data_IF_555041875333
#
_entry.id   IF_555041875333
#
_cell.length_a   1.000
_cell.length_b   1.000
_cell.length_c   1.000
_cell.angle_alpha   90.00
_cell.angle_beta   90.00
_cell.angle_gamma   90.00
#
_symmetry.space_group_name_H-M   'P 1'
#
loop_
_entity.id
_entity.type
_entity.pdbx_description
1 polymer ?
#
# COMPACT_ATOMS: atom_id res chain seq x y z
N UNK A 1 13.89 -79.52 38.38
CA UNK A 1 13.31 -78.54 37.50
C UNK A 1 13.13 -77.20 38.44
N UNK A 2 14.15 -76.24 37.96
CA UNK A 2 13.51 -74.76 38.99
C UNK A 2 14.52 -73.54 37.76
N UNK A 3 13.10 -73.74 36.75
CA UNK A 3 13.12 -72.74 35.64
C UNK A 3 11.64 -71.56 35.64
N UNK A 4 10.99 -72.56 36.24
CA UNK A 4 9.19 -71.56 36.47
C UNK A 4 9.69 -70.44 37.18
N UNK A 5 9.90 -70.54 38.34
CA UNK A 5 9.91 -69.09 39.76
C UNK A 5 10.39 -67.92 39.17
N UNK A 6 11.69 -68.24 38.46
CA UNK A 6 12.46 -67.00 37.79
C UNK A 6 11.99 -66.17 36.87
N UNK A 7 11.06 -66.94 35.54
CA UNK A 7 10.66 -66.14 34.43
C UNK A 7 9.54 -65.55 35.15
N UNK A 8 8.46 -66.16 36.05
CA UNK A 8 7.30 -65.38 36.47
C UNK A 8 7.84 -64.39 37.27
N UNK A 9 8.60 -64.52 38.32
CA UNK A 9 9.07 -63.64 39.12
C UNK A 9 9.34 -61.77 38.08
N UNK A 10 10.23 -62.46 36.75
CA UNK A 10 10.50 -61.51 36.12
C UNK A 10 9.41 -60.88 34.72
N UNK A 11 8.45 -61.70 35.01
CA UNK A 11 7.23 -61.36 34.46
C UNK A 11 6.47 -60.42 35.16
N UNK A 12 6.50 -60.30 36.80
CA UNK A 12 5.89 -59.45 37.76
C UNK A 12 6.57 -58.27 37.87
N UNK A 13 8.31 -58.12 37.98
CA UNK A 13 8.98 -57.16 37.86
C UNK A 13 8.91 -55.98 36.86
N UNK A 14 8.61 -56.49 35.40
CA UNK A 14 8.57 -55.89 34.09
C UNK A 14 7.22 -55.16 34.26
N UNK A 15 6.22 -56.18 34.64
CA UNK A 15 4.78 -55.83 34.91
C UNK A 15 4.23 -55.09 35.68
N UNK A 16 5.24 -54.73 36.96
CA UNK A 16 5.27 -53.95 38.14
C UNK A 16 5.67 -52.12 37.72
N UNK A 17 6.60 -52.37 36.74
CA UNK A 17 7.21 -51.41 36.19
C UNK A 17 6.60 -50.66 35.05
N UNK A 18 6.02 -51.30 34.25
CA UNK A 18 5.11 -51.06 33.45
C UNK A 18 3.75 -50.18 34.20
N UNK A 19 3.70 -51.11 35.35
CA UNK A 19 2.01 -49.77 35.73
C UNK A 19 2.51 -48.95 36.86
N UNK A 20 3.46 -48.98 36.76
CA UNK A 20 4.37 -47.96 37.25
C UNK A 20 4.61 -46.51 36.53
N UNK A 21 5.54 -46.74 35.69
CA UNK A 21 5.46 -45.53 34.16
C UNK A 21 4.37 -45.69 33.64
N UNK A 22 3.43 -46.61 32.98
CA UNK A 22 2.60 -46.27 32.07
C UNK A 22 1.49 -44.88 32.31
N UNK A 23 1.09 -44.97 33.57
CA UNK A 23 0.26 -43.91 33.37
C UNK A 23 0.95 -42.66 33.68
N UNK A 24 2.19 -42.24 33.84
CA UNK A 24 3.25 -41.14 33.52
C UNK A 24 3.21 -41.12 32.44
N UNK A 25 3.83 -42.18 31.17
CA UNK A 25 4.04 -41.53 29.77
C UNK A 25 2.16 -42.00 29.18
N UNK A 26 0.99 -42.13 29.32
CA UNK A 26 0.13 -41.76 28.92
C UNK A 26 -0.39 -40.02 29.54
N UNK A 27 -0.26 -39.86 30.32
CA UNK A 27 -0.35 -38.96 31.12
C UNK A 27 0.44 -37.00 30.28
N UNK A 28 2.26 -37.94 29.73
CA UNK A 28 2.43 -37.09 29.22
C UNK A 28 2.13 -37.21 27.44
N UNK A 29 2.02 -38.12 26.83
CA UNK A 29 0.88 -38.30 25.70
C UNK A 29 -0.17 -37.49 26.00
N UNK A 30 -1.02 -37.16 26.55
CA UNK A 30 -2.18 -36.59 26.54
C UNK A 30 -2.08 -35.28 26.76
N UNK A 31 -0.97 -35.16 27.69
CA UNK A 31 -0.59 -33.50 27.85
C UNK A 31 -0.25 -32.72 26.23
N UNK A 32 0.64 -33.98 25.46
CA UNK A 32 1.42 -33.21 24.58
C UNK A 32 0.34 -33.15 23.11
N UNK A 33 -0.89 -34.16 23.04
CA UNK A 33 -2.26 -34.39 22.20
C UNK A 33 -2.88 -32.87 22.84
N UNK A 34 -3.39 -32.88 24.10
CA UNK A 34 -3.85 -31.44 24.38
C UNK A 34 -3.30 -29.92 24.24
N UNK A 35 -1.66 -30.13 24.06
CA UNK A 35 -0.97 -28.42 23.84
C UNK A 35 -1.20 -28.79 22.04
N UNK A 36 -1.04 -29.53 21.34
CA UNK A 36 -0.54 -29.91 20.26
C UNK A 36 -2.04 -29.43 19.15
N UNK A 37 -3.46 -29.74 20.18
CA UNK A 37 -4.83 -29.18 19.58
C UNK A 37 -4.65 -27.87 19.79
N UNK A 38 -4.47 -27.40 20.88
CA UNK A 38 -4.74 -25.84 21.72
C UNK A 38 -3.65 -24.94 20.13
N UNK A 39 -2.83 -25.32 20.12
CA UNK A 39 -1.38 -24.67 19.20
C UNK A 39 -2.41 -24.62 17.79
N UNK A 40 -2.84 -25.26 17.51
CA UNK A 40 -3.37 -25.21 16.00
C UNK A 40 -5.05 -24.70 15.72
N UNK A 41 -5.36 -25.00 16.78
CA UNK A 41 -6.51 -23.77 17.36
C UNK A 41 -5.81 -22.02 17.18
N UNK A 42 -5.04 -21.80 17.59
CA UNK A 42 -4.34 -20.54 17.92
C UNK A 42 -3.91 -20.22 16.92
N UNK A 43 -3.22 -21.26 15.90
CA UNK A 43 -2.60 -20.98 14.55
C UNK A 43 -3.36 -20.74 13.64
N UNK A 44 -4.74 -21.42 13.69
CA UNK A 44 -6.06 -21.24 12.84
C UNK A 44 -6.61 -20.09 12.76
N UNK A 45 -6.82 -19.63 14.22
CA UNK A 45 -7.27 -18.18 14.53
C UNK A 45 -6.36 -17.19 14.12
N UNK A 46 -5.07 -17.07 14.10
CA UNK A 46 -3.89 -15.98 13.73
C UNK A 46 -4.19 -15.97 12.25
N UNK A 47 -3.89 -17.32 11.61
CA UNK A 47 -4.24 -17.36 10.00
C UNK A 47 -5.41 -16.55 9.47
N UNK A 48 -6.44 -16.69 10.01
CA UNK A 48 -8.21 -16.60 9.86
C UNK A 48 -7.59 -14.47 9.78
N UNK A 49 -7.14 -14.18 11.30
CA UNK A 49 -6.53 -12.41 11.52
C UNK A 49 -6.39 -12.20 10.76
N UNK A 50 -4.77 -13.15 10.11
CA UNK A 50 -3.84 -12.13 8.90
C UNK A 50 -4.76 -12.18 7.57
N UNK A 51 -5.58 -13.01 7.56
CA UNK A 51 -6.48 -12.98 6.10
C UNK A 51 -7.31 -11.85 6.04
N UNK A 52 -7.80 -11.60 7.06
CA UNK A 52 -8.97 -10.48 6.86
C UNK A 52 -8.11 -8.85 7.27
N UNK A 53 -7.08 -9.10 7.75
CA UNK A 53 -6.10 -7.80 7.81
C UNK A 53 -5.59 -7.42 6.81
N UNK A 54 -4.98 -8.55 5.64
CA UNK A 54 -4.86 -8.37 4.60
C UNK A 54 -5.63 -7.95 2.99
N UNK A 55 -6.89 -8.67 3.86
CA UNK A 55 -8.06 -8.28 2.62
C UNK A 55 -8.61 -6.33 3.22
N UNK A 56 -8.71 -6.22 4.45
CA UNK A 56 -8.42 -5.30 4.38
C UNK A 56 -7.86 -3.92 4.16
N UNK A 57 -6.12 -4.04 4.24
CA UNK A 57 -5.52 -3.79 3.89
C UNK A 57 -5.39 -3.33 2.07
N UNK A 58 -5.77 -4.41 1.68
CA UNK A 58 -6.03 -4.32 -0.01
C UNK A 58 -6.95 -3.56 -0.55
N UNK A 59 -8.31 -3.78 0.16
CA UNK A 59 -9.29 -3.10 -0.07
C UNK A 59 -9.11 -1.21 0.47
N UNK A 60 -8.62 -1.29 1.17
CA UNK A 60 -8.41 0.43 1.66
C UNK A 60 -7.24 0.90 1.12
N UNK A 61 -5.95 0.05 0.61
CA UNK A 61 -5.23 0.36 -0.29
C UNK A 61 -6.22 1.32 -1.90
N UNK A 62 -6.86 0.06 -2.52
CA UNK A 62 -7.50 0.76 -3.94
C UNK A 62 -8.26 1.95 -3.32
N UNK A 63 -9.23 1.83 -2.69
CA UNK A 63 -9.91 3.05 -2.26
C UNK A 63 -8.92 4.28 -1.91
N UNK A 64 -7.65 4.41 -1.31
CA UNK A 64 -7.29 5.40 -0.77
C UNK A 64 -6.32 5.68 -2.19
N UNK A 65 -6.21 5.02 -3.18
CA UNK A 65 -5.48 5.32 -4.37
C UNK A 65 -6.14 6.02 -5.32
N UNK A 66 -7.69 5.82 -5.33
CA UNK A 66 -8.40 6.12 -6.06
C UNK A 66 -9.00 7.62 -5.41
N UNK A 67 -9.39 7.74 -4.09
CA UNK A 67 -9.23 8.89 -3.53
C UNK A 67 -8.12 10.00 -3.65
N UNK A 68 -6.66 9.69 -3.88
CA UNK A 68 -5.90 10.29 -4.11
C UNK A 68 -5.78 10.91 -5.10
N UNK A 69 -6.07 10.39 -6.40
CA UNK A 69 -5.96 10.66 -7.60
C UNK A 69 -7.09 11.38 -8.10
N UNK A 70 -8.38 11.28 -7.06
CA UNK A 70 -9.53 12.28 -7.46
C UNK A 70 -9.26 13.55 -6.97
N UNK A 71 -8.59 13.82 -5.73
CA UNK A 71 -7.99 14.78 -5.30
C UNK A 71 -6.78 15.54 -6.10
N UNK A 72 -5.78 14.73 -6.51
CA UNK A 72 -5.34 15.32 -7.53
C UNK A 72 -5.34 15.79 -8.54
N UNK A 73 -5.99 15.07 -9.19
CA UNK A 73 -7.30 15.42 -10.58
C UNK A 73 -8.46 17.01 -9.70
N UNK A 74 -8.72 17.02 -9.07
CA UNK A 74 -9.25 18.16 -8.61
C UNK A 74 -8.46 19.73 -8.61
N UNK A 75 -7.10 19.13 -7.72
CA UNK A 75 -6.03 20.33 -7.73
C UNK A 75 -5.65 20.56 -9.27
N UNK A 76 -5.49 19.52 -9.73
CA UNK A 76 -4.60 20.37 -11.35
C UNK A 76 -5.97 20.75 -11.81
N UNK A 77 -7.75 20.76 -12.08
CA UNK A 77 -8.46 21.48 -12.50
C UNK A 77 -8.47 23.03 -11.99
N UNK A 78 -8.12 22.64 -10.17
CA UNK A 78 -8.38 23.89 -9.75
C UNK A 78 -7.07 25.09 -10.25
N UNK A 79 -5.96 24.47 -10.39
CA UNK A 79 -4.53 25.28 -10.96
C UNK A 79 -4.95 25.37 -12.57
N UNK A 80 -5.40 24.35 -13.43
CA UNK A 80 -6.28 24.82 -14.60
C UNK A 80 -6.62 26.02 -15.18
N UNK A 81 -7.43 25.96 -13.61
CA UNK A 81 -8.76 27.39 -14.17
C UNK A 81 -8.09 28.59 -13.91
N UNK A 82 -7.09 28.76 -12.60
CA UNK A 82 -5.97 29.87 -12.26
C UNK A 82 -5.57 30.19 -13.54
N UNK A 83 -4.15 29.18 -14.30
CA UNK A 83 -3.70 29.15 -15.23
C UNK A 83 -4.23 29.86 -16.52
N UNK A 84 -6.01 29.37 -16.86
CA UNK A 84 -6.65 30.02 -17.58
C UNK A 84 -6.64 31.48 -17.41
N UNK A 85 -7.21 31.84 -16.51
CA UNK A 85 -7.51 33.15 -15.92
C UNK A 85 -6.21 34.11 -16.02
N UNK A 86 -5.43 34.05 -15.61
CA UNK A 86 -3.60 34.63 -16.12
C UNK A 86 -3.70 34.49 -17.31
N UNK A 87 -4.12 33.68 -17.87
CA UNK A 87 -3.58 33.43 -19.83
C UNK A 87 -4.61 34.34 -20.13
N UNK A 88 -5.71 34.75 -19.96
CA UNK A 88 -6.97 35.94 -20.47
C UNK A 88 -6.29 37.11 -19.70
N UNK A 89 -6.01 37.21 -18.79
CA UNK A 89 -5.77 38.51 -18.42
C UNK A 89 -4.58 38.85 -19.16
N UNK A 90 -3.32 38.21 -19.08
CA UNK A 90 -2.21 38.58 -19.99
C UNK A 90 -2.64 38.57 -21.77
N UNK A 91 -3.76 38.06 -22.13
CA UNK A 91 -3.74 37.85 -23.33
C UNK A 91 -3.32 39.04 -24.33
N UNK A 92 -3.40 40.08 -24.03
CA UNK A 92 -3.02 41.39 -24.82
C UNK A 92 -1.39 41.57 -24.74
N UNK A 93 -0.74 40.85 -23.67
CA UNK A 93 0.67 41.05 -23.62
C UNK A 93 1.01 39.55 -24.39
N UNK A 94 0.50 38.99 -24.92
CA UNK A 94 0.81 37.63 -25.25
C UNK A 94 0.98 37.26 -26.99
N UNK A 95 1.75 36.89 -28.03
CA UNK A 95 1.41 36.67 -29.63
C UNK A 95 0.27 35.54 -29.54
N UNK A 96 -0.26 35.36 -30.43
CA UNK A 96 -1.84 34.76 -30.34
C UNK A 96 -0.78 33.12 -30.62
N UNK A 97 0.11 32.98 -31.11
CA UNK A 97 0.93 31.50 -31.18
C UNK A 97 1.14 30.96 -29.72
N UNK A 98 1.87 31.65 -29.19
CA UNK A 98 1.85 31.92 -27.42
C UNK A 98 0.46 31.54 -26.62
N UNK A 99 -0.52 32.25 -26.82
CA UNK A 99 -1.63 32.12 -26.18
C UNK A 99 -2.09 31.07 -26.40
N UNK A 100 -2.28 30.18 -28.44
CA UNK A 100 -2.61 29.28 -28.54
C UNK A 100 -2.12 27.66 -27.75
N UNK A 101 -0.47 28.20 -27.61
CA UNK A 101 -0.01 27.37 -27.46
C UNK A 101 0.06 26.72 -25.54
N UNK A 102 0.01 28.09 -25.14
CA UNK A 102 -0.80 27.76 -23.51
C UNK A 102 -1.83 27.47 -23.65
N UNK A 103 -2.73 27.36 -24.25
CA UNK A 103 -3.86 26.79 -23.70
C UNK A 103 -3.90 24.99 -24.43
N UNK A 104 -3.14 24.88 -25.02
CA UNK A 104 -2.97 23.62 -25.73
C UNK A 104 -2.36 22.72 -24.71
N UNK A 105 -1.43 23.60 -23.87
CA UNK A 105 -0.66 22.44 -22.54
C UNK A 105 -1.12 22.60 -21.85
N UNK A 106 -2.39 23.61 -21.54
CA UNK A 106 -3.32 23.65 -20.31
C UNK A 106 -3.70 22.16 -20.52
N UNK A 107 -4.76 22.06 -21.41
CA UNK A 107 -5.24 20.53 -21.59
C UNK A 107 -4.58 19.60 -21.76
N UNK A 108 -3.62 19.25 -22.19
CA UNK A 108 -2.49 18.66 -22.03
C UNK A 108 -2.01 18.01 -20.43
N UNK A 109 -1.81 18.73 -19.74
CA UNK A 109 -1.49 18.55 -18.70
C UNK A 109 -2.49 18.62 -17.46
N UNK A 110 -3.61 19.05 -17.57
CA UNK A 110 -4.77 18.74 -16.78
C UNK A 110 -5.30 16.96 -17.78
N UNK A 111 -4.97 16.69 -19.18
CA UNK A 111 -5.36 14.80 -19.44
C UNK A 111 -4.14 13.89 -18.83
N UNK A 112 -2.97 14.69 -18.71
CA UNK A 112 -1.74 13.76 -18.33
C UNK A 112 -1.68 14.01 -17.12
N UNK A 113 -2.44 14.68 -16.10
CA UNK A 113 -2.39 14.99 -14.62
C UNK A 113 -1.01 15.50 -14.21
N UNK A 114 -0.26 16.25 -14.89
CA UNK A 114 0.83 17.07 -14.70
C UNK A 114 1.02 18.15 -14.32
N UNK A 115 0.57 18.08 -12.86
CA UNK A 115 0.74 19.10 -11.92
C UNK A 115 1.61 20.09 -11.77
N UNK A 116 3.59 19.35 -12.05
CA UNK A 116 4.54 20.23 -11.77
C UNK A 116 4.67 21.04 -13.26
N UNK A 117 4.31 20.67 -14.14
CA UNK A 117 4.47 21.67 -15.24
C UNK A 117 3.64 22.79 -15.40
N UNK A 118 2.36 22.17 -14.73
CA UNK A 118 1.11 22.95 -14.82
C UNK A 118 1.74 24.36 -13.77
N UNK A 119 2.09 23.51 -12.42
CA UNK A 119 2.83 24.88 -11.38
C UNK A 119 3.76 25.77 -12.28
N UNK A 120 4.89 25.33 -12.74
CA UNK A 120 5.70 26.26 -13.05
C UNK A 120 5.41 27.06 -14.49
N UNK A 121 4.37 26.79 -15.06
CA UNK A 121 3.89 27.73 -15.75
C UNK A 121 3.22 29.04 -15.03
N UNK A 122 2.48 28.23 -13.96
CA UNK A 122 1.67 29.16 -13.33
C UNK A 122 2.64 29.95 -12.19
N UNK A 123 3.56 29.75 -11.87
CA UNK A 123 5.10 30.34 -11.35
C UNK A 123 5.38 31.20 -12.33
N UNK A 124 5.40 31.28 -13.41
CA UNK A 124 6.00 32.15 -14.87
C UNK A 124 4.91 33.01 -15.37
N UNK A 125 3.73 32.90 -14.87
CA UNK A 125 2.96 33.85 -14.95
C UNK A 125 2.78 34.66 -13.64
N UNK A 126 2.79 34.23 -12.59
CA UNK A 126 2.75 34.80 -10.91
C UNK A 126 4.44 35.75 -10.85
N UNK A 127 5.59 35.33 -11.18
CA UNK A 127 6.68 35.60 -11.05
C UNK A 127 7.18 36.69 -12.03
N UNK A 128 6.35 36.71 -13.19
CA UNK A 128 6.60 37.52 -14.33
C UNK A 128 5.88 39.27 -14.15
N UNK A 129 6.78 40.42 -14.61
CA UNK A 129 5.42 41.68 -14.79
C UNK A 129 5.19 41.64 -15.90
N UNK A 130 4.22 42.24 -16.20
CA UNK A 130 3.62 41.86 -17.61
C UNK A 130 3.83 41.92 -18.69
N UNK A 131 5.02 43.09 -18.97
CA UNK A 131 5.88 43.12 -19.87
C UNK A 131 6.99 41.69 -20.51
N UNK A 132 7.71 41.08 -19.56
CA UNK A 132 8.47 40.56 -19.57
C UNK A 132 7.58 38.67 -19.57
N UNK A 133 6.48 38.69 -19.65
CA UNK A 133 5.79 36.88 -19.35
C UNK A 133 5.69 36.70 -21.01
N UNK A 134 6.05 37.17 -21.83
CA UNK A 134 6.07 36.77 -23.39
C UNK A 134 7.28 35.78 -23.37
N UNK A 135 8.63 36.93 -23.27
CA UNK A 135 9.56 36.15 -23.27
C UNK A 135 10.03 35.15 -22.75
N UNK A 136 9.62 34.98 -21.34
CA UNK A 136 9.32 34.31 -20.36
C UNK A 136 9.00 32.61 -20.67
N UNK A 137 7.21 32.74 -21.12
CA UNK A 137 6.84 31.48 -21.62
C UNK A 137 7.60 31.61 -23.27
N UNK A 138 8.16 32.08 -23.66
CA UNK A 138 8.93 31.33 -25.50
C UNK A 138 9.47 30.67 -24.74
N UNK A 139 10.79 31.35 -23.79
CA UNK A 139 11.41 30.17 -23.17
C UNK A 139 11.68 29.09 -22.28
N UNK A 140 10.46 29.27 -21.49
CA UNK A 140 9.87 27.86 -21.26
C UNK A 140 9.53 27.01 -22.31
N UNK A 141 8.91 26.79 -23.02
CA UNK A 141 8.38 26.42 -24.22
C UNK A 141 10.01 25.84 -25.15
N UNK A 142 10.53 26.62 -24.97
CA UNK A 142 11.78 25.87 -25.79
C UNK A 142 12.51 24.83 -25.24
N UNK A 143 12.64 24.68 -23.47
CA UNK A 143 12.95 24.01 -22.67
C UNK A 143 12.38 22.68 -22.36
N UNK A 144 10.74 22.86 -22.46
CA UNK A 144 9.83 21.85 -22.48
C UNK A 144 9.85 21.35 -23.94
N UNK A 145 10.47 21.55 -24.78
CA UNK A 145 10.67 20.76 -26.03
C UNK A 145 10.69 19.35 -26.11
#
# INVERSE_FOLDING_TARGET
MPHSFSEISLIYVSFSVLVLYAPAVLCALGLAYFLYRRHSRLERRQQQHQRIRHAIADKGLGKRKRMLLAVQRRNIRELAKLVRCQLKEHERNLTPYQHQRASSFIERAVTTVDFERLYTLHALFAANAEKQVSPAVEAFFEHTR
#
